data_IF_170229837114
#
_entry.id   IF_170229837114
#
_cell.length_a   1.000
_cell.length_b   1.000
_cell.length_c   1.000
_cell.angle_alpha   90.00
_cell.angle_beta   90.00
_cell.angle_gamma   90.00
#
_symmetry.space_group_name_H-M   'P 1'
#
loop_
_entity.id
_entity.type
_entity.pdbx_description
1 polymer ?
2 polymer ?
3 non-polymer ?
4 non-polymer ?
5 water ?
#
# COMPACT_ATOMS: atom_id res chain seq x y z
N UNK A 2 2.29 -8.69 21.14
CA UNK A 2 2.11 -7.77 22.25
C UNK A 2 2.88 -6.46 22.02
N UNK A 3 3.80 -6.15 22.92
CA UNK A 3 4.62 -4.95 22.81
C UNK A 3 6.02 -5.28 22.33
N UNK A 4 6.93 -5.54 23.27
CA UNK A 4 8.25 -6.02 22.91
C UNK A 4 9.44 -5.55 23.72
N UNK A 5 9.89 -6.40 24.66
CA UNK A 5 11.19 -6.19 25.29
C UNK A 5 12.28 -6.49 24.26
N UNK A 6 12.05 -7.52 23.46
CA UNK A 6 12.95 -7.89 22.39
C UNK A 6 12.29 -7.82 21.00
N UNK A 7 12.41 -6.67 20.37
CA UNK A 7 11.90 -6.47 19.02
C UNK A 7 13.06 -6.39 18.05
N UNK A 8 12.99 -7.14 16.93
CA UNK A 8 14.01 -7.10 15.87
C UNK A 8 14.37 -5.67 15.48
N UNK A 9 15.67 -5.40 15.37
CA UNK A 9 16.17 -4.05 15.08
C UNK A 9 15.54 -3.45 13.83
N UNK A 10 15.31 -4.28 12.83
CA UNK A 10 14.70 -3.83 11.58
C UNK A 10 13.32 -3.25 11.84
N UNK A 11 12.56 -3.91 12.70
CA UNK A 11 11.20 -3.46 13.04
C UNK A 11 11.22 -2.16 13.83
N UNK A 12 12.11 -2.06 14.81
CA UNK A 12 12.26 -0.86 15.63
C UNK A 12 12.55 0.36 14.77
N UNK A 13 13.45 0.20 13.80
CA UNK A 13 13.80 1.27 12.88
C UNK A 13 12.64 1.62 11.96
N UNK A 14 11.95 0.60 11.46
CA UNK A 14 10.79 0.82 10.59
C UNK A 14 9.68 1.60 11.30
N UNK A 15 9.57 1.40 12.61
CA UNK A 15 8.58 2.12 13.40
C UNK A 15 8.86 3.62 13.40
N UNK A 16 10.14 3.98 13.46
CA UNK A 16 10.55 5.38 13.50
C UNK A 16 10.40 6.04 12.14
N UNK A 17 10.45 5.24 11.08
CA UNK A 17 10.34 5.75 9.72
C UNK A 17 8.89 5.95 9.30
N UNK A 18 7.96 5.41 10.09
CA UNK A 18 6.54 5.52 9.77
C UNK A 18 6.05 6.96 9.95
N UNK A 19 5.45 7.53 8.89
CA UNK A 19 4.95 8.91 8.90
C UNK A 19 3.80 9.10 9.89
N UNK A 20 3.56 10.35 10.27
CA UNK A 20 2.49 10.68 11.20
C UNK A 20 1.16 10.82 10.47
N UNK A 21 0.15 10.11 10.93
CA UNK A 21 -1.15 10.06 10.25
C UNK A 21 -1.88 11.41 10.22
N UNK A 22 -1.66 12.23 11.24
CA UNK A 22 -2.30 13.54 11.31
C UNK A 22 -1.80 14.50 10.23
N UNK A 23 -0.48 14.58 10.08
CA UNK A 23 0.12 15.47 9.10
C UNK A 23 -0.07 14.94 7.67
N UNK A 24 -0.05 13.62 7.51
CA UNK A 24 -0.33 13.01 6.22
C UNK A 24 -1.73 13.38 5.78
N UNK A 25 -2.69 13.23 6.68
CA UNK A 25 -4.08 13.58 6.41
C UNK A 25 -4.26 15.04 6.03
N UNK A 26 -3.60 15.94 6.78
CA UNK A 26 -3.70 17.37 6.51
C UNK A 26 -3.10 17.72 5.15
N UNK A 27 -1.92 17.17 4.87
CA UNK A 27 -1.24 17.41 3.61
C UNK A 27 -2.11 17.00 2.42
N UNK A 28 -2.73 15.83 2.53
CA UNK A 28 -3.58 15.31 1.46
C UNK A 28 -4.87 16.13 1.36
N UNK A 29 -5.47 16.44 2.51
CA UNK A 29 -6.64 17.31 2.55
C UNK A 29 -6.35 18.65 1.90
N UNK A 30 -5.14 19.16 2.13
CA UNK A 30 -4.72 20.42 1.54
C UNK A 30 -4.54 20.31 0.05
N UNK A 31 -4.06 19.15 -0.40
CA UNK A 31 -3.83 18.90 -1.81
C UNK A 31 -5.15 18.83 -2.57
N UNK A 32 -6.17 18.29 -1.92
CA UNK A 32 -7.49 18.15 -2.54
C UNK A 32 -8.22 19.48 -2.61
N UNK A 33 -7.76 20.46 -1.85
CA UNK A 33 -8.39 21.79 -1.83
C UNK A 33 -8.04 22.61 -3.06
N UNK A 34 -6.96 22.23 -3.75
CA UNK A 34 -6.52 22.93 -4.95
C UNK A 34 -7.59 22.89 -6.04
N UNK A 35 -7.86 24.05 -6.65
CA UNK A 35 -8.89 24.18 -7.69
C UNK A 35 -8.57 23.34 -8.92
N UNK A 36 -9.59 22.74 -9.52
CA UNK A 36 -9.39 21.85 -10.66
C UNK A 36 -10.41 22.06 -11.76
N UNK A 37 -10.02 21.73 -12.99
CA UNK A 37 -10.91 21.81 -14.14
C UNK A 37 -11.86 20.63 -14.15
N UNK A 38 -13.01 20.78 -13.49
CA UNK A 38 -13.97 19.70 -13.36
C UNK A 38 -14.70 19.44 -14.67
N UNK A 39 -14.60 18.20 -15.17
CA UNK A 39 -15.30 17.79 -16.38
C UNK A 39 -16.77 17.53 -16.07
N UNK A 40 -17.67 18.04 -16.93
CA UNK A 40 -19.11 18.01 -16.69
C UNK A 40 -19.76 16.62 -16.84
N UNK A 41 -19.02 15.66 -17.41
CA UNK A 41 -19.58 14.33 -17.63
C UNK A 41 -19.23 13.36 -16.50
N UNK A 42 -18.79 13.90 -15.37
CA UNK A 42 -18.41 13.08 -14.23
C UNK A 42 -18.76 13.72 -12.90
N UNK A 43 -19.10 12.89 -11.89
CA UNK A 43 -19.20 13.37 -10.52
C UNK A 43 -17.84 13.91 -10.09
N UNK A 44 -17.82 15.07 -9.44
CA UNK A 44 -16.57 15.68 -9.02
C UNK A 44 -15.84 14.80 -8.01
N UNK A 45 -16.61 14.00 -7.28
CA UNK A 45 -16.05 13.09 -6.28
C UNK A 45 -15.07 12.09 -6.89
N UNK A 46 -15.35 11.65 -8.12
CA UNK A 46 -14.50 10.68 -8.79
C UNK A 46 -13.08 11.19 -8.95
N UNK A 47 -12.96 12.41 -9.45
CA UNK A 47 -11.65 13.03 -9.66
C UNK A 47 -10.92 13.26 -8.36
N UNK A 48 -11.66 13.66 -7.32
CA UNK A 48 -11.06 13.91 -6.01
C UNK A 48 -10.51 12.62 -5.40
N UNK A 49 -11.29 11.54 -5.50
CA UNK A 49 -10.87 10.25 -4.96
C UNK A 49 -9.62 9.73 -5.67
N UNK A 50 -9.55 9.96 -6.98
CA UNK A 50 -8.35 9.61 -7.74
C UNK A 50 -7.13 10.37 -7.25
N UNK A 51 -7.29 11.67 -7.05
CA UNK A 51 -6.21 12.51 -6.52
C UNK A 51 -5.84 12.10 -5.11
N UNK A 52 -6.85 11.76 -4.31
CA UNK A 52 -6.63 11.29 -2.94
C UNK A 52 -5.74 10.05 -2.92
N UNK A 53 -6.00 9.11 -3.82
CA UNK A 53 -5.23 7.88 -3.90
C UNK A 53 -3.82 8.17 -4.40
N UNK A 54 -3.71 9.10 -5.33
CA UNK A 54 -2.41 9.55 -5.84
C UNK A 54 -1.56 10.13 -4.73
N UNK A 55 -2.14 11.04 -3.94
CA UNK A 55 -1.44 11.67 -2.83
C UNK A 55 -1.06 10.64 -1.78
N UNK A 56 -1.93 9.65 -1.57
CA UNK A 56 -1.63 8.55 -0.68
C UNK A 56 -0.37 7.83 -1.14
N UNK A 57 -0.28 7.61 -2.45
CA UNK A 57 0.90 6.96 -3.01
C UNK A 57 2.14 7.83 -2.91
N UNK A 58 1.95 9.15 -3.00
CA UNK A 58 3.04 10.11 -2.81
C UNK A 58 3.67 9.90 -1.44
N UNK A 59 2.83 9.89 -0.41
CA UNK A 59 3.28 9.68 0.96
C UNK A 59 3.96 8.32 1.11
N UNK A 60 3.48 7.34 0.36
CA UNK A 60 4.05 6.00 0.40
C UNK A 60 5.45 5.98 -0.21
N UNK A 61 5.63 6.70 -1.31
CA UNK A 61 6.93 6.83 -1.95
C UNK A 61 7.93 7.51 -1.01
N UNK A 62 7.47 8.55 -0.31
CA UNK A 62 8.31 9.23 0.68
C UNK A 62 8.77 8.24 1.75
N UNK A 63 7.87 7.38 2.20
CA UNK A 63 8.20 6.36 3.19
C UNK A 63 9.30 5.43 2.68
N UNK A 64 9.16 4.99 1.43
CA UNK A 64 10.12 4.08 0.84
C UNK A 64 11.50 4.71 0.72
N UNK A 65 11.52 5.98 0.29
CA UNK A 65 12.77 6.70 0.08
C UNK A 65 13.68 6.73 1.30
N UNK A 66 13.10 6.83 2.49
CA UNK A 66 13.89 6.89 3.71
C UNK A 66 14.00 5.55 4.44
N UNK A 67 13.65 4.48 3.74
CA UNK A 67 13.80 3.13 4.29
C UNK A 67 15.24 2.64 4.16
N UNK A 68 15.68 1.85 5.13
CA UNK A 68 16.98 1.21 5.07
C UNK A 68 17.07 0.35 3.82
N UNK A 69 18.30 0.14 3.33
CA UNK A 69 18.56 -0.65 2.13
C UNK A 69 18.01 0.00 0.85
N UNK A 70 16.74 0.40 0.88
CA UNK A 70 16.11 1.06 -0.26
C UNK A 70 16.82 2.36 -0.62
N UNK A 71 17.18 3.14 0.40
CA UNK A 71 17.87 4.40 0.20
C UNK A 71 19.29 4.17 -0.32
N UNK A 72 19.78 2.94 -0.16
CA UNK A 72 21.13 2.60 -0.60
C UNK A 72 21.12 2.08 -2.03
N UNK A 73 19.96 2.11 -2.67
CA UNK A 73 19.81 1.62 -4.03
C UNK A 73 19.85 2.75 -5.06
N UNK A 74 19.99 2.37 -6.33
CA UNK A 74 20.00 3.33 -7.43
C UNK A 74 18.56 3.56 -7.91
N UNK A 75 18.33 4.72 -8.53
CA UNK A 75 17.02 5.10 -9.03
C UNK A 75 16.40 4.04 -9.95
N UNK A 76 17.26 3.35 -10.71
CA UNK A 76 16.80 2.30 -11.61
C UNK A 76 16.09 1.19 -10.84
N UNK A 77 16.73 0.69 -9.80
CA UNK A 77 16.17 -0.39 -8.98
C UNK A 77 15.00 0.09 -8.13
N UNK A 78 15.07 1.34 -7.66
CA UNK A 78 14.03 1.90 -6.84
C UNK A 78 12.70 1.97 -7.58
N UNK A 79 12.76 2.41 -8.84
CA UNK A 79 11.57 2.49 -9.68
C UNK A 79 11.02 1.09 -9.98
N UNK A 80 11.91 0.15 -10.21
CA UNK A 80 11.51 -1.23 -10.50
C UNK A 80 10.70 -1.83 -9.35
N UNK A 81 11.20 -1.64 -8.13
CA UNK A 81 10.53 -2.15 -6.94
C UNK A 81 9.15 -1.52 -6.77
N UNK A 82 9.09 -0.20 -6.89
CA UNK A 82 7.83 0.53 -6.73
C UNK A 82 6.82 0.18 -7.81
N UNK A 83 7.30 0.05 -9.05
CA UNK A 83 6.42 -0.28 -10.17
C UNK A 83 5.85 -1.69 -10.03
N UNK A 84 6.41 -2.47 -9.13
CA UNK A 84 5.97 -3.83 -8.90
C UNK A 84 5.03 -3.97 -7.70
N UNK A 85 5.19 -3.09 -6.71
CA UNK A 85 4.45 -3.23 -5.45
C UNK A 85 3.52 -2.06 -5.13
N UNK A 86 3.36 -1.13 -6.07
CA UNK A 86 2.60 0.09 -5.80
C UNK A 86 1.14 -0.16 -5.38
N UNK A 87 0.43 -0.99 -6.14
CA UNK A 87 -0.98 -1.28 -5.83
C UNK A 87 -1.09 -2.05 -4.53
N UNK A 88 -0.15 -2.97 -4.30
CA UNK A 88 -0.14 -3.76 -3.08
C UNK A 88 0.04 -2.88 -1.84
N UNK A 89 0.94 -1.91 -1.94
CA UNK A 89 1.18 -0.99 -0.83
C UNK A 89 -0.04 -0.12 -0.55
N UNK A 90 -0.72 0.32 -1.60
CA UNK A 90 -1.91 1.16 -1.47
C UNK A 90 -3.05 0.36 -0.85
N UNK A 91 -3.24 -0.87 -1.33
CA UNK A 91 -4.28 -1.75 -0.82
C UNK A 91 -4.02 -2.09 0.65
N UNK A 92 -2.76 -2.40 0.96
CA UNK A 92 -2.38 -2.75 2.33
C UNK A 92 -2.52 -1.54 3.25
N UNK A 93 -2.22 -0.35 2.73
CA UNK A 93 -2.45 0.91 3.45
C UNK A 93 -3.93 1.04 3.80
N UNK A 94 -4.79 0.85 2.81
CA UNK A 94 -6.23 0.90 3.02
C UNK A 94 -6.68 -0.13 4.06
N UNK A 95 -6.19 -1.35 3.92
CA UNK A 95 -6.58 -2.43 4.82
C UNK A 95 -6.19 -2.14 6.27
N UNK A 96 -4.96 -1.72 6.50
CA UNK A 96 -4.52 -1.45 7.87
C UNK A 96 -5.25 -0.25 8.47
N UNK A 97 -5.68 0.68 7.63
CA UNK A 97 -6.48 1.80 8.10
C UNK A 97 -7.80 1.30 8.68
N UNK A 98 -8.37 0.28 8.05
CA UNK A 98 -9.60 -0.32 8.55
C UNK A 98 -9.36 -1.14 9.83
N UNK A 99 -8.16 -1.70 9.95
CA UNK A 99 -7.79 -2.44 11.16
C UNK A 99 -7.67 -1.50 12.36
N UNK A 100 -6.91 -0.41 12.19
CA UNK A 100 -6.73 0.60 13.24
C UNK A 100 -8.06 1.19 13.69
N UNK A 101 -8.75 1.85 12.75
CA UNK A 101 -9.97 2.56 13.05
C UNK A 101 -11.12 1.89 12.31
N UNK A 102 -11.76 0.94 12.97
CA UNK A 102 -12.66 0.05 12.28
C UNK A 102 -14.06 -0.11 12.83
N UNK A 103 -15.01 0.44 12.09
CA UNK A 103 -16.41 0.09 12.27
C UNK A 103 -16.73 -0.87 11.15
N UNK A 104 -17.46 -1.94 11.46
CA UNK A 104 -17.73 -2.97 10.45
C UNK A 104 -18.77 -2.53 9.44
N UNK A 105 -19.46 -1.42 9.74
CA UNK A 105 -20.51 -0.94 8.87
C UNK A 105 -20.05 0.10 7.86
N UNK A 106 -18.77 0.46 7.90
CA UNK A 106 -18.25 1.49 7.01
C UNK A 106 -16.74 1.36 6.81
N UNK A 107 -16.23 2.05 5.79
CA UNK A 107 -14.79 2.11 5.56
C UNK A 107 -14.28 3.52 5.83
N UNK A 108 -13.03 3.63 6.26
CA UNK A 108 -12.43 4.92 6.53
C UNK A 108 -11.42 5.29 5.45
N UNK A 109 -11.51 6.52 4.97
CA UNK A 109 -10.58 7.00 3.95
C UNK A 109 -9.44 7.76 4.61
N UNK A 110 -8.34 7.92 3.88
CA UNK A 110 -7.16 8.59 4.42
C UNK A 110 -7.46 10.05 4.78
N UNK A 111 -8.54 10.60 4.19
CA UNK A 111 -8.91 11.99 4.45
C UNK A 111 -9.67 12.14 5.77
N UNK A 112 -10.18 11.03 6.30
CA UNK A 112 -10.89 11.06 7.56
C UNK A 112 -12.37 10.83 7.42
N UNK A 113 -12.86 10.81 6.17
CA UNK A 113 -14.29 10.63 5.94
C UNK A 113 -14.69 9.15 5.89
N UNK A 114 -15.88 8.87 6.43
CA UNK A 114 -16.38 7.51 6.47
C UNK A 114 -17.42 7.30 5.38
N UNK A 115 -17.34 6.14 4.72
CA UNK A 115 -18.35 5.75 3.75
C UNK A 115 -18.97 4.43 4.18
N UNK A 116 -20.27 4.44 4.46
CA UNK A 116 -20.96 3.22 4.83
C UNK A 116 -21.00 2.24 3.67
N UNK A 117 -20.98 0.95 4.01
CA UNK A 117 -21.03 -0.11 3.00
C UNK A 117 -22.35 -0.09 2.23
N UNK A 118 -23.41 0.40 2.89
CA UNK A 118 -24.71 0.53 2.24
C UNK A 118 -24.64 1.50 1.07
N UNK A 119 -23.83 2.55 1.23
CA UNK A 119 -23.60 3.52 0.17
C UNK A 119 -22.92 2.85 -1.03
N UNK A 120 -21.86 2.10 -0.74
CA UNK A 120 -21.10 1.42 -1.77
C UNK A 120 -21.97 0.39 -2.49
N UNK A 121 -22.79 -0.32 -1.72
CA UNK A 121 -23.66 -1.35 -2.28
C UNK A 121 -24.66 -0.80 -3.29
N UNK A 122 -25.12 0.43 -3.09
CA UNK A 122 -26.13 1.02 -3.95
C UNK A 122 -25.58 2.02 -4.97
N UNK A 123 -24.39 2.54 -4.71
CA UNK A 123 -23.84 3.61 -5.57
C UNK A 123 -22.64 3.19 -6.42
N UNK A 124 -21.97 2.12 -6.03
CA UNK A 124 -20.81 1.64 -6.77
C UNK A 124 -21.18 0.48 -7.68
N UNK A 125 -20.34 0.25 -8.69
CA UNK A 125 -20.54 -0.87 -9.59
C UNK A 125 -20.17 -2.18 -8.93
N UNK A 126 -20.55 -3.29 -9.55
CA UNK A 126 -20.32 -4.62 -8.98
C UNK A 126 -18.84 -4.90 -8.73
N UNK A 127 -17.98 -4.38 -9.61
CA UNK A 127 -16.55 -4.58 -9.50
C UNK A 127 -15.97 -3.91 -8.25
N UNK A 128 -16.19 -2.60 -8.11
CA UNK A 128 -15.73 -1.86 -6.95
C UNK A 128 -16.37 -2.38 -5.66
N UNK A 129 -17.67 -2.67 -5.72
CA UNK A 129 -18.38 -3.25 -4.59
C UNK A 129 -17.68 -4.53 -4.12
N UNK A 130 -17.34 -5.39 -5.08
CA UNK A 130 -16.65 -6.65 -4.77
C UNK A 130 -15.30 -6.40 -4.13
N UNK A 131 -14.54 -5.45 -4.68
CA UNK A 131 -13.23 -5.09 -4.16
C UNK A 131 -13.29 -4.65 -2.71
N UNK A 132 -14.25 -3.77 -2.42
CA UNK A 132 -14.43 -3.25 -1.06
C UNK A 132 -14.77 -4.37 -0.09
N UNK A 133 -15.73 -5.22 -0.48
CA UNK A 133 -16.14 -6.35 0.36
C UNK A 133 -15.00 -7.34 0.58
N UNK A 134 -14.24 -7.64 -0.46
CA UNK A 134 -13.11 -8.56 -0.34
C UNK A 134 -12.08 -7.97 0.62
N UNK A 135 -11.79 -6.69 0.47
CA UNK A 135 -10.83 -6.02 1.33
C UNK A 135 -11.25 -6.12 2.80
N UNK A 136 -12.54 -5.95 3.05
CA UNK A 136 -13.07 -6.05 4.41
C UNK A 136 -12.87 -7.45 5.00
N UNK A 137 -12.85 -8.46 4.15
CA UNK A 137 -12.61 -9.84 4.60
C UNK A 137 -11.19 -10.00 5.13
N UNK A 138 -10.23 -9.41 4.43
CA UNK A 138 -8.85 -9.37 4.90
C UNK A 138 -8.75 -8.66 6.24
N UNK A 139 -9.42 -7.51 6.33
CA UNK A 139 -9.45 -6.74 7.56
C UNK A 139 -9.93 -7.59 8.72
N UNK A 140 -11.04 -8.30 8.52
CA UNK A 140 -11.60 -9.17 9.54
C UNK A 140 -10.60 -10.26 9.96
N UNK A 141 -9.91 -10.83 8.99
CA UNK A 141 -8.92 -11.86 9.26
C UNK A 141 -7.72 -11.32 10.04
N UNK A 142 -7.22 -10.15 9.63
CA UNK A 142 -6.08 -9.53 10.32
C UNK A 142 -6.42 -9.14 11.75
N UNK A 143 -7.68 -8.78 11.98
CA UNK A 143 -8.14 -8.50 13.33
C UNK A 143 -8.18 -9.80 14.14
N UNK A 144 -8.64 -10.88 13.50
CA UNK A 144 -8.69 -12.19 14.15
C UNK A 144 -7.28 -12.67 14.50
N UNK A 145 -6.33 -12.38 13.63
CA UNK A 145 -4.93 -12.73 13.86
C UNK A 145 -4.26 -11.72 14.79
N UNK A 146 -5.00 -10.67 15.15
CA UNK A 146 -4.49 -9.64 16.06
C UNK A 146 -3.23 -8.96 15.52
N UNK A 147 -3.29 -8.53 14.28
CA UNK A 147 -2.20 -7.78 13.65
C UNK A 147 -1.88 -6.51 14.44
N UNK A 148 -0.60 -6.30 14.74
CA UNK A 148 -0.17 -5.09 15.43
C UNK A 148 0.76 -4.23 14.57
N UNK A 149 1.15 -3.08 15.11
CA UNK A 149 1.93 -2.10 14.36
C UNK A 149 3.29 -2.65 13.92
N UNK A 150 3.92 -3.42 14.81
CA UNK A 150 5.22 -4.03 14.51
C UNK A 150 5.14 -4.91 13.27
N UNK A 151 4.11 -5.75 13.22
CA UNK A 151 3.94 -6.66 12.09
C UNK A 151 3.55 -5.92 10.82
N UNK A 152 2.74 -4.88 10.97
CA UNK A 152 2.32 -4.06 9.84
C UNK A 152 3.51 -3.45 9.09
N UNK A 153 4.42 -2.82 9.82
CA UNK A 153 5.56 -2.16 9.20
C UNK A 153 6.53 -3.17 8.60
N UNK A 154 6.65 -4.33 9.23
CA UNK A 154 7.49 -5.40 8.70
C UNK A 154 6.88 -5.95 7.41
N UNK A 155 5.56 -6.11 7.42
CA UNK A 155 4.85 -6.62 6.25
C UNK A 155 4.94 -5.66 5.07
N UNK A 156 4.85 -4.36 5.35
CA UNK A 156 5.01 -3.34 4.31
C UNK A 156 6.37 -3.42 3.66
N UNK A 157 7.39 -3.54 4.50
CA UNK A 157 8.76 -3.66 4.03
C UNK A 157 8.92 -4.91 3.16
N UNK A 158 8.34 -6.03 3.62
CA UNK A 158 8.36 -7.27 2.84
C UNK A 158 7.70 -7.07 1.47
N UNK A 159 6.59 -6.35 1.46
CA UNK A 159 5.89 -6.06 0.21
C UNK A 159 6.79 -5.28 -0.75
N UNK A 160 7.49 -4.28 -0.20
CA UNK A 160 8.36 -3.42 -0.99
C UNK A 160 9.44 -4.21 -1.74
N UNK A 161 9.93 -5.28 -1.13
CA UNK A 161 11.00 -6.06 -1.72
C UNK A 161 10.56 -7.44 -2.22
N UNK A 162 9.26 -7.67 -2.32
CA UNK A 162 8.73 -8.93 -2.81
C UNK A 162 8.81 -9.00 -4.33
N UNK A 163 10.02 -9.20 -4.85
CA UNK A 163 10.24 -9.26 -6.29
C UNK A 163 11.35 -10.27 -6.61
N UNK A 164 11.29 -10.85 -7.81
CA UNK A 164 12.34 -11.75 -8.26
C UNK A 164 13.62 -10.96 -8.45
N UNK A 165 14.73 -11.52 -7.96
CA UNK A 165 16.02 -10.84 -7.94
C UNK A 165 16.55 -10.54 -9.35
N UNK A 166 16.12 -11.33 -10.33
CA UNK A 166 16.64 -11.19 -11.69
C UNK A 166 16.25 -9.88 -12.36
N UNK A 167 15.19 -9.24 -11.86
CA UNK A 167 14.70 -8.00 -12.45
C UNK A 167 15.45 -6.77 -11.92
N UNK A 168 16.32 -6.98 -10.94
CA UNK A 168 17.07 -5.89 -10.36
C UNK A 168 18.56 -5.95 -10.72
N UNK A 169 19.26 -4.85 -10.48
CA UNK A 169 20.69 -4.80 -10.72
C UNK A 169 21.49 -5.24 -9.50
N UNK A 170 21.09 -4.73 -8.33
CA UNK A 170 21.76 -5.06 -7.08
C UNK A 170 21.12 -6.28 -6.41
N UNK A 171 21.58 -7.46 -6.80
CA UNK A 171 21.01 -8.71 -6.30
C UNK A 171 21.28 -8.89 -4.80
N UNK A 172 22.56 -8.88 -4.43
CA UNK A 172 22.98 -9.15 -3.06
C UNK A 172 22.35 -8.24 -2.01
N UNK A 173 22.20 -6.96 -2.32
CA UNK A 173 21.65 -5.99 -1.38
C UNK A 173 20.15 -6.23 -1.14
N UNK A 174 19.44 -6.58 -2.20
CA UNK A 174 18.01 -6.84 -2.13
C UNK A 174 17.73 -8.23 -1.54
N UNK A 175 18.52 -9.21 -1.96
CA UNK A 175 18.39 -10.58 -1.46
C UNK A 175 18.55 -10.59 0.05
N UNK A 176 19.53 -9.84 0.54
CA UNK A 176 19.78 -9.73 1.97
C UNK A 176 18.59 -9.10 2.69
N UNK A 177 17.98 -8.10 2.06
CA UNK A 177 16.84 -7.41 2.64
C UNK A 177 15.63 -8.33 2.81
N UNK A 178 15.36 -9.15 1.80
CA UNK A 178 14.26 -10.10 1.85
C UNK A 178 14.44 -11.09 2.97
N UNK A 179 15.66 -11.61 3.11
CA UNK A 179 15.97 -12.58 4.15
C UNK A 179 15.84 -11.99 5.55
N UNK A 180 16.33 -10.76 5.71
CA UNK A 180 16.26 -10.08 7.01
C UNK A 180 14.83 -9.73 7.38
N UNK A 181 14.03 -9.33 6.40
CA UNK A 181 12.64 -8.97 6.62
C UNK A 181 11.83 -10.18 7.10
N UNK A 182 11.98 -11.31 6.42
CA UNK A 182 11.30 -12.54 6.80
C UNK A 182 11.74 -13.03 8.17
N UNK A 183 13.05 -12.96 8.41
CA UNK A 183 13.61 -13.38 9.69
C UNK A 183 13.04 -12.54 10.83
N UNK A 184 12.94 -11.24 10.59
CA UNK A 184 12.37 -10.32 11.58
C UNK A 184 10.93 -10.70 11.89
N UNK A 185 10.13 -10.91 10.84
CA UNK A 185 8.72 -11.27 11.01
C UNK A 185 8.58 -12.57 11.79
N UNK A 186 9.41 -13.55 11.43
CA UNK A 186 9.39 -14.85 12.10
C UNK A 186 9.82 -14.73 13.56
N UNK A 187 10.87 -13.96 13.79
CA UNK A 187 11.40 -13.77 15.13
C UNK A 187 10.36 -13.10 16.03
N UNK A 188 9.76 -12.03 15.54
CA UNK A 188 8.76 -11.30 16.31
C UNK A 188 7.52 -12.15 16.61
N UNK A 189 6.97 -12.80 15.59
CA UNK A 189 5.78 -13.61 15.76
C UNK A 189 5.99 -14.78 16.73
N UNK A 190 7.17 -15.40 16.67
CA UNK A 190 7.49 -16.52 17.56
C UNK A 190 7.63 -16.06 19.01
N UNK A 191 8.04 -14.81 19.20
CA UNK A 191 8.30 -14.27 20.53
C UNK A 191 7.08 -13.60 21.16
N UNK A 192 6.06 -13.32 20.34
CA UNK A 192 4.97 -12.48 20.81
C UNK A 192 3.57 -13.08 20.73
N UNK A 193 3.36 -13.99 19.79
CA UNK A 193 2.05 -14.62 19.62
C UNK A 193 1.77 -15.58 20.76
N UNK A 194 0.77 -15.23 21.60
CA UNK A 194 0.44 -16.03 22.79
C UNK A 194 -0.51 -17.18 22.45
N UNK A 195 -0.99 -17.20 21.21
CA UNK A 195 -1.95 -18.21 20.78
C UNK A 195 -1.27 -19.34 20.02
N UNK A 196 -2.08 -20.19 19.41
CA UNK A 196 -1.56 -21.24 18.54
C UNK A 196 -1.76 -20.83 17.10
N UNK A 197 -1.22 -21.62 16.17
CA UNK A 197 -1.25 -21.28 14.77
C UNK A 197 0.02 -20.55 14.38
N UNK A 198 0.54 -20.87 13.21
CA UNK A 198 1.75 -20.23 12.72
C UNK A 198 1.42 -18.84 12.21
N UNK A 199 1.58 -17.83 13.07
CA UNK A 199 1.23 -16.46 12.70
C UNK A 199 2.09 -15.95 11.56
N UNK A 200 3.36 -16.33 11.56
CA UNK A 200 4.28 -15.98 10.48
C UNK A 200 3.74 -16.46 9.14
N UNK A 201 3.31 -17.71 9.10
CA UNK A 201 2.75 -18.28 7.89
C UNK A 201 1.36 -17.73 7.59
N UNK A 202 0.58 -17.49 8.65
CA UNK A 202 -0.76 -16.94 8.50
C UNK A 202 -0.74 -15.52 7.94
N UNK A 203 0.30 -14.76 8.29
CA UNK A 203 0.45 -13.40 7.78
C UNK A 203 0.90 -13.40 6.32
N UNK A 204 1.78 -14.33 5.97
CA UNK A 204 2.26 -14.45 4.59
C UNK A 204 1.13 -14.85 3.66
N UNK A 205 0.21 -15.66 4.17
CA UNK A 205 -0.97 -16.06 3.41
C UNK A 205 -1.83 -14.84 3.09
N UNK A 206 -1.92 -13.92 4.05
CA UNK A 206 -2.66 -12.68 3.85
C UNK A 206 -2.05 -11.85 2.72
N UNK A 207 -0.72 -11.78 2.69
CA UNK A 207 -0.02 -11.06 1.63
C UNK A 207 -0.37 -11.62 0.26
N UNK A 208 -0.54 -12.95 0.18
CA UNK A 208 -0.96 -13.59 -1.06
C UNK A 208 -2.32 -13.03 -1.49
N UNK A 209 -3.22 -12.87 -0.51
CA UNK A 209 -4.54 -12.35 -0.77
C UNK A 209 -4.52 -10.84 -1.07
N UNK A 210 -3.60 -10.13 -0.42
CA UNK A 210 -3.42 -8.70 -0.66
C UNK A 210 -2.98 -8.49 -2.10
N UNK A 211 -2.05 -9.33 -2.55
CA UNK A 211 -1.53 -9.22 -3.91
C UNK A 211 -2.61 -9.53 -4.95
N UNK A 212 -3.42 -10.55 -4.69
CA UNK A 212 -4.51 -10.90 -5.59
C UNK A 212 -5.56 -9.79 -5.61
N UNK A 213 -5.81 -9.23 -4.43
CA UNK A 213 -6.73 -8.11 -4.30
C UNK A 213 -6.21 -6.89 -5.06
N UNK A 214 -4.89 -6.71 -5.04
CA UNK A 214 -4.25 -5.59 -5.74
C UNK A 214 -4.35 -5.77 -7.25
N UNK A 215 -4.30 -7.00 -7.71
CA UNK A 215 -4.45 -7.30 -9.13
C UNK A 215 -5.81 -6.82 -9.64
N UNK A 216 -6.85 -7.13 -8.88
CA UNK A 216 -8.21 -6.73 -9.25
C UNK A 216 -8.37 -5.21 -9.23
N UNK A 217 -7.63 -4.53 -8.35
CA UNK A 217 -7.69 -3.08 -8.26
C UNK A 217 -7.09 -2.44 -9.52
N UNK A 218 -6.01 -3.03 -10.01
CA UNK A 218 -5.39 -2.57 -11.25
C UNK A 218 -6.33 -2.78 -12.43
N UNK A 219 -7.09 -3.88 -12.38
CA UNK A 219 -8.05 -4.19 -13.43
C UNK A 219 -9.19 -3.16 -13.42
N UNK A 220 -9.55 -2.71 -12.22
CA UNK A 220 -10.54 -1.65 -12.07
C UNK A 220 -10.01 -0.35 -12.66
N UNK A 221 -8.76 -0.02 -12.33
CA UNK A 221 -8.12 1.17 -12.87
C UNK A 221 -7.99 1.10 -14.38
N UNK A 222 -7.67 -0.08 -14.89
CA UNK A 222 -7.49 -0.28 -16.33
C UNK A 222 -8.80 -0.07 -17.08
N UNK A 223 -9.90 -0.57 -16.51
CA UNK A 223 -11.23 -0.38 -17.09
C UNK A 223 -11.58 1.11 -17.19
N UNK A 224 -11.36 1.86 -16.11
CA UNK A 224 -11.62 3.29 -16.12
C UNK A 224 -10.69 4.00 -17.11
N UNK A 225 -9.47 3.50 -17.23
CA UNK A 225 -8.49 4.05 -18.16
C UNK A 225 -8.93 3.92 -19.61
N UNK A 226 -9.47 2.74 -19.96
CA UNK A 226 -9.93 2.50 -21.33
C UNK A 226 -11.15 3.36 -21.66
N UNK A 227 -11.97 3.64 -20.66
CA UNK A 227 -13.16 4.45 -20.87
C UNK A 227 -12.90 5.94 -20.77
N UNK A 228 -11.62 6.32 -20.76
CA UNK A 228 -11.20 7.72 -20.61
C UNK A 228 -11.84 8.40 -19.41
N UNK A 229 -11.95 7.68 -18.30
CA UNK A 229 -12.58 8.20 -17.11
C UNK A 229 -11.56 8.80 -16.15
N UNK A 230 -10.30 8.39 -16.29
CA UNK A 230 -9.25 8.86 -15.39
C UNK A 230 -8.79 10.26 -15.76
N UNK A 231 -8.45 11.07 -14.74
CA UNK A 231 -7.91 12.41 -15.01
C UNK A 231 -6.53 12.31 -15.66
N UNK A 232 -6.20 13.29 -16.49
CA UNK A 232 -4.91 13.30 -17.18
C UNK A 232 -3.76 13.37 -16.19
N UNK A 233 -2.63 12.77 -16.57
CA UNK A 233 -1.43 12.75 -15.75
C UNK A 233 -1.64 12.17 -14.35
N UNK A 234 -2.61 11.25 -14.24
CA UNK A 234 -2.82 10.54 -12.99
C UNK A 234 -1.63 9.64 -12.70
N UNK A 235 -1.14 9.71 -11.45
CA UNK A 235 0.06 9.00 -11.07
C UNK A 235 -0.14 7.48 -11.10
N UNK A 236 -1.30 7.03 -10.65
CA UNK A 236 -1.61 5.61 -10.60
C UNK A 236 -1.63 4.98 -11.99
N UNK A 237 -2.18 5.71 -12.95
CA UNK A 237 -2.22 5.24 -14.34
C UNK A 237 -0.82 5.15 -14.93
N UNK A 238 0.06 6.06 -14.52
CA UNK A 238 1.46 6.00 -14.93
C UNK A 238 2.09 4.74 -14.37
N UNK A 239 1.77 4.42 -13.12
CA UNK A 239 2.28 3.22 -12.47
C UNK A 239 1.73 1.98 -13.16
N UNK A 240 0.46 2.06 -13.55
CA UNK A 240 -0.20 0.94 -14.20
C UNK A 240 0.35 0.72 -15.60
N UNK A 241 0.74 1.80 -16.26
CA UNK A 241 1.24 1.72 -17.63
C UNK A 241 2.73 1.42 -17.71
N UNK A 242 3.38 1.33 -16.56
CA UNK A 242 4.81 0.99 -16.51
C UNK A 242 5.03 -0.43 -17.03
N UNK A 243 6.20 -0.66 -17.61
CA UNK A 243 6.54 -1.98 -18.14
C UNK A 243 6.62 -3.03 -17.04
N UNK A 244 5.82 -4.09 -17.19
CA UNK A 244 5.68 -5.12 -16.17
C UNK A 244 6.92 -6.02 -16.02
N UNK A 245 7.36 -6.19 -14.78
CA UNK A 245 8.44 -7.11 -14.47
C UNK A 245 7.88 -8.34 -13.74
N UNK B 3 11.15 12.75 -17.06
CA UNK B 3 10.24 12.12 -18.01
C UNK B 3 8.99 11.55 -17.34
N UNK B 4 9.17 10.97 -16.15
CA UNK B 4 8.05 10.38 -15.42
C UNK B 4 7.89 11.02 -14.05
N UNK B 5 6.66 11.04 -13.55
CA UNK B 5 6.36 11.59 -12.24
C UNK B 5 7.05 10.79 -11.14
N UNK B 6 7.15 9.49 -11.34
CA UNK B 6 7.78 8.60 -10.36
C UNK B 6 9.27 8.88 -10.22
N UNK B 7 9.93 9.12 -11.34
CA UNK B 7 11.35 9.43 -11.33
C UNK B 7 11.59 10.82 -10.74
N UNK B 8 10.73 11.77 -11.07
CA UNK B 8 10.83 13.13 -10.54
C UNK B 8 10.52 13.16 -9.05
N UNK B 9 9.85 12.11 -8.56
CA UNK B 9 9.48 12.02 -7.16
C UNK B 9 10.66 11.47 -6.35
N UNK B 10 11.34 10.48 -6.91
CA UNK B 10 12.49 9.86 -6.25
C UNK B 10 13.70 10.78 -6.27
N UNK B 11 13.78 11.62 -7.30
CA UNK B 11 14.91 12.54 -7.45
C UNK B 11 14.66 13.86 -6.73
N UNK B 12 13.54 13.95 -6.01
CA UNK B 12 13.22 15.13 -5.23
C UNK B 12 14.25 15.32 -4.13
N UNK B 13 14.63 16.58 -3.86
CA UNK B 13 15.69 16.88 -2.88
C UNK B 13 15.29 16.61 -1.43
N UNK B 14 14.09 17.03 -1.03
CA UNK B 14 13.65 16.91 0.35
C UNK B 14 13.63 15.46 0.84
X LIG C 1 -8.92 -3.08 -1.88
X LIG C 1 -8.88 -1.56 -2.01
X LIG C 1 -10.22 -1.02 -2.52
X LIG C 1 -10.20 -0.84 -4.05
X LIG C 1 -10.06 0.60 -4.45
X LIG C 1 -10.29 0.83 -5.94
X LIG C 1 -8.97 0.94 -6.70
X LIG C 1 -8.81 2.31 -7.39
X LIG C 1 -8.68 3.47 -6.36
X LIG C 1 -8.63 4.84 -7.04
X LIG C 1 -9.64 5.84 -6.40
X LIG C 1 -10.85 6.09 -7.28
X LIG C 1 -12.15 5.97 -6.44
X LIG C 1 -13.40 5.70 -7.27
X LIG C 1 -14.64 5.59 -6.35
X LIG C 1 -15.97 6.04 -7.00
X LIG C 1 -15.94 7.05 -7.70
X LIG C 1 -17.16 5.78 -6.26
X LIG C 1 -18.15 4.87 -6.86
X LIG C 1 -18.22 5.11 -8.38
X LIG C 1 -18.77 3.93 -8.97
X LIG C 1 -17.82 3.02 -9.83
X LIG C 1 -16.37 3.43 -9.60
X LIG C 1 -18.01 1.58 -9.44
X LIG C 1 -18.19 3.23 -11.41
X LIG C 1 -19.52 2.81 -11.84
X LIG C 1 -19.38 1.60 -12.72
X LIG C 1 -18.32 1.83 -13.64
X LIG C 1 -20.65 1.26 -13.52
X LIG C 1 -20.31 0.22 -14.44
X LIG C 1 -21.17 -1.13 -14.31
X LIG C 1 -20.88 -2.02 -15.50
X LIG C 1 -20.81 -1.83 -13.03
X LIG C 1 -22.64 -0.78 -14.28
X LIG C 1 -21.27 2.45 -14.26
X LIG C 1 -22.61 2.09 -14.67
X LIG C 1 -22.91 2.11 -16.21
X LIG C 1 -22.11 1.02 -16.89
X LIG C 1 -24.38 1.87 -16.43
X LIG C 1 -22.52 3.44 -16.78
X LIG C 1 -21.37 3.72 -13.42
X LIG C 1 -21.59 4.84 -14.29
X LIG C 1 -22.88 5.78 -14.01
X LIG C 1 -23.17 6.60 -15.24
X LIG C 1 -24.08 4.91 -13.69
X LIG C 1 -22.58 6.68 -12.83
X LIG C 1 -20.15 4.03 -12.56
X LIG C 1 -20.48 4.99 -11.61
X LIG C 1 -19.49 5.13 -6.17
X LIG C 1 -19.20 5.77 -4.90
X LIG C 1 -19.41 4.98 -3.75
X LIG C 1 -19.86 3.85 -3.86
X LIG C 1 -18.94 5.52 -2.40
X LIG C 1 -17.49 6.07 -2.48
X LIG C 1 -16.40 5.00 -2.05
X LIG C 1 -15.00 5.39 -2.52
X LIG C 1 -13.97 4.25 -2.34
X LIG C 1 -12.51 4.77 -2.45
X LIG C 1 -11.49 3.68 -2.08
X LIG C 1 -10.16 4.29 -1.59
X LIG C 1 -9.03 3.23 -1.48
X LIG C 1 -7.64 3.87 -1.60
X LIG C 1 -6.54 2.81 -1.97
X LIG C 1 -6.85 2.14 -3.37
X LIG C 1 -5.59 1.94 -4.20
X LIG C 1 -5.64 0.67 -5.03
X LIG C 1 -4.51 0.61 -6.02
X LIG D 1 -0.85 -1.17 -19.92
X LIG D 1 -0.73 -0.77 -21.10
X LIG D 1 0.17 -1.06 -19.20
X LIG D 1 -2.13 -1.75 -19.41
X LIG E 1 0.29 6.61 4.33
X LIG E 1 1.51 6.33 4.23
X LIG E 1 -0.26 6.31 5.41
X LIG E 1 -0.47 7.28 3.22
#
# INVERSE_FOLDING_TARGET
GSGGPNVPELILQLLQLEPDEDQVRARILGSLQEPTKSRPDQPAAFGLLCRMADQTFISIVDWARRCMVFKELEVADQMTLLQNCWSELLVFDHIYRQVQHGKEGSILLVTGQEVELTTVATQAGSLLHSLVLRAQELVLQLLALQLDRQEFVCLKFIILFSLDLKFLNNHILVKDAQEKANAALLDYTLCHYPHSGDKFQQLLLCLVEVRALSMQAKEYLYHKHLGNEMPRNNLLIEMLQAKQT
EEPSLLKKLLLAPA
PIZ CBG CBF CBE CBD CBC CBB CBA CB9 CB8 CB7 CB6 CB5 CB4 CB3 CB2 CB1 OB2 OB1 C7 C8 O13 P1 O12 O11 O1 C1 C2 O2 C3 O3 P3 O31 O32 O33 C4 O4 P4 O41 O42 O43 C5 O5 P5 O51 O52 O53 C6 O6 C9 OA1 CA1 OA2 CA2 CA3 CA4 CA5 CA6 CA7 CA8 CA9 CAA CAB CAC CAD CAE CAF CAG
ACT C O OXT CH3
ACT C O OXT CH3
#
